data_IF_689817269293
#
_entry.id   IF_689817269293
#
_cell.length_a   1.000
_cell.length_b   1.000
_cell.length_c   1.000
_cell.angle_alpha   90.00
_cell.angle_beta   90.00
_cell.angle_gamma   90.00
#
_symmetry.space_group_name_H-M   'P 1'
#
loop_
_entity.id
_entity.type
_entity.pdbx_description
1 polymer ?
#
# COMPACT_ATOMS: atom_id res chain seq x y z
N UNK A 1 -28.95 -4.20 56.30
CA UNK A 1 -27.80 -4.42 55.41
C UNK A 1 -28.65 -4.07 53.86
N UNK A 2 -28.85 -3.85 53.54
CA UNK A 2 -29.24 -2.91 51.81
C UNK A 2 -27.94 -1.90 51.15
N UNK A 3 -27.35 -1.27 52.01
CA UNK A 3 -26.07 -0.63 51.10
C UNK A 3 -25.61 -1.19 50.33
N UNK A 4 -24.60 -2.12 50.66
CA UNK A 4 -23.57 -2.60 50.28
C UNK A 4 -24.19 -3.49 48.98
N UNK A 5 -25.31 -3.80 48.50
CA UNK A 5 -25.28 -4.32 47.05
C UNK A 5 -25.37 -3.45 45.90
N UNK A 6 -26.11 -2.14 46.63
CA UNK A 6 -26.31 -1.10 45.22
C UNK A 6 -24.65 -0.95 44.85
N UNK A 7 -23.47 -0.82 45.96
CA UNK A 7 -22.33 -0.91 45.58
C UNK A 7 -21.51 -1.54 44.63
N UNK A 8 -22.23 -2.86 44.66
CA UNK A 8 -21.75 -4.01 43.84
C UNK A 8 -22.54 -3.85 42.44
N UNK A 9 -23.42 -3.04 41.68
CA UNK A 9 -23.60 -3.14 41.12
C UNK A 9 -23.29 -1.89 40.19
N UNK A 10 -22.74 -0.68 40.80
CA UNK A 10 -22.44 0.21 40.62
C UNK A 10 -20.76 -0.31 39.83
N UNK A 11 -19.68 -1.15 40.77
CA UNK A 11 -19.08 -1.60 40.36
C UNK A 11 -18.54 -2.11 39.12
N UNK A 12 -19.51 -2.91 38.64
CA UNK A 12 -19.55 -3.89 37.63
C UNK A 12 -19.97 -2.77 36.23
N UNK A 13 -20.86 -1.65 36.49
CA UNK A 13 -21.40 -1.24 35.30
C UNK A 13 -19.81 -0.45 35.02
N UNK A 14 -18.73 -0.06 35.67
CA UNK A 14 -17.31 0.68 35.47
C UNK A 14 -16.41 -0.49 34.80
N UNK A 15 -16.67 -1.54 35.43
CA UNK A 15 -15.80 -3.05 34.60
C UNK A 15 -15.75 -2.53 32.87
N UNK A 16 -17.03 -2.39 32.47
CA UNK A 16 -16.94 -2.87 30.84
C UNK A 16 -17.40 -1.47 30.20
N UNK A 17 -16.36 -0.66 30.72
CA UNK A 17 -16.00 0.60 29.80
C UNK A 17 -14.73 0.11 29.36
N UNK A 18 -14.37 -0.70 28.63
CA UNK A 18 -13.09 -0.89 27.82
C UNK A 18 -13.00 0.09 27.03
N UNK A 19 -11.97 0.95 27.73
CA UNK A 19 -11.85 2.08 26.82
C UNK A 19 -10.99 1.80 25.60
N UNK A 20 -11.61 2.37 24.48
CA UNK A 20 -10.45 1.25 23.39
C UNK A 20 -9.01 1.43 23.26
N UNK A 21 -8.08 0.78 23.48
CA UNK A 21 -6.47 0.91 23.62
C UNK A 21 -6.47 2.79 22.68
N UNK A 22 -5.85 3.19 23.66
CA UNK A 22 -4.80 4.43 23.31
C UNK A 22 -4.10 4.55 22.20
N UNK A 23 -4.31 5.03 21.08
CA UNK A 23 -3.93 4.50 19.59
C UNK A 23 -4.43 3.76 18.99
N UNK A 24 -5.48 3.54 18.21
CA UNK A 24 -5.88 2.86 17.34
C UNK A 24 -4.96 3.40 15.70
N UNK A 25 -3.88 2.18 15.68
CA UNK A 25 -2.72 2.18 14.63
C UNK A 25 -3.47 2.94 13.47
N UNK A 26 -2.77 3.79 12.75
CA UNK A 26 -2.94 4.98 11.57
C UNK A 26 -3.60 3.25 10.19
N UNK A 27 -2.85 2.55 10.26
CA UNK A 27 -3.37 1.19 9.31
C UNK A 27 -4.45 0.65 9.49
N UNK A 28 -5.05 0.59 10.96
CA UNK A 28 -6.30 -0.04 10.96
C UNK A 28 -7.45 1.26 10.38
N UNK A 29 -7.04 2.28 9.89
CA UNK A 29 -8.89 2.87 9.92
C UNK A 29 -8.49 3.48 8.83
N UNK A 30 -9.38 3.32 8.04
CA UNK A 30 -9.83 3.50 6.65
C UNK A 30 -10.84 2.31 5.80
N UNK A 31 -11.31 2.29 4.06
CA UNK A 31 -11.68 1.60 4.15
C UNK A 31 -11.02 0.30 3.82
N UNK A 32 -12.07 -0.99 3.82
CA UNK A 32 -11.44 -2.37 3.71
C UNK A 32 -11.14 -2.75 2.49
N UNK A 33 -10.31 -3.39 1.62
CA UNK A 33 -10.22 -3.16 0.53
C UNK A 33 -10.70 -4.75 0.08
N UNK A 34 -12.14 -4.77 -0.76
CA UNK A 34 -12.48 -5.69 -1.63
C UNK A 34 -11.28 -6.63 -2.41
N UNK A 35 -11.42 -7.70 -2.29
CA UNK A 35 -9.96 -8.57 -3.08
C UNK A 35 -10.74 -8.57 -4.90
N UNK A 36 -11.99 -8.56 -4.95
CA UNK A 36 -12.43 -8.56 -6.16
C UNK A 36 -12.84 -7.06 -6.61
N UNK A 37 -12.98 -5.90 -6.17
CA UNK A 37 -13.05 -5.00 -6.65
C UNK A 37 -12.37 -3.83 -6.24
N UNK A 38 -10.99 -3.60 -6.23
CA UNK A 38 -9.48 -3.12 -5.59
C UNK A 38 -9.65 -2.22 -6.56
N UNK A 39 -10.11 -0.67 -5.28
CA UNK A 39 -9.99 0.88 -5.86
C UNK A 39 -8.76 1.10 -6.33
N UNK A 40 -8.10 1.48 -7.43
CA UNK A 40 -7.10 2.08 -7.67
C UNK A 40 -6.42 3.50 -7.10
N UNK A 41 -7.34 4.25 -7.52
CA UNK A 41 -7.50 5.88 -6.86
C UNK A 41 -7.08 5.80 -5.33
N UNK A 42 -8.29 4.90 -4.53
CA UNK A 42 -8.37 5.18 -3.14
C UNK A 42 -6.79 4.26 -2.50
N UNK A 43 -6.24 3.19 -3.37
CA UNK A 43 -4.76 3.16 -3.09
C UNK A 43 -3.88 4.12 -3.64
N UNK A 44 -3.94 4.69 -4.42
CA UNK A 44 -3.15 5.88 -4.99
C UNK A 44 -2.79 6.57 -3.54
N UNK A 45 -4.04 7.52 -3.23
CA UNK A 45 -4.24 8.03 -2.20
C UNK A 45 -3.86 7.60 -0.66
N UNK A 46 -4.13 6.43 -0.59
CA UNK A 46 -3.58 5.56 0.64
C UNK A 46 -2.51 5.21 0.92
N UNK A 47 -1.49 5.35 -0.55
CA UNK A 47 -0.01 5.19 -0.44
C UNK A 47 0.95 6.54 0.11
N UNK A 48 -0.02 7.28 -1.00
CA UNK A 48 0.70 8.66 -0.60
C UNK A 48 0.21 9.08 0.88
N UNK A 49 -0.95 9.07 1.63
CA UNK A 49 -0.50 9.35 2.62
C UNK A 49 -0.48 8.62 4.28
N UNK A 50 0.28 7.36 3.62
CA UNK A 50 1.07 6.76 4.32
C UNK A 50 2.27 7.80 4.41
N UNK A 51 3.63 7.69 3.16
CA UNK A 51 4.28 8.66 3.39
C UNK A 51 4.18 9.39 4.01
N UNK A 52 3.39 10.59 3.54
CA UNK A 52 3.41 12.02 4.28
C UNK A 52 3.06 11.97 5.96
N UNK A 53 2.25 11.06 6.44
CA UNK A 53 2.21 10.26 7.50
C UNK A 53 3.64 9.98 9.02
N UNK A 54 4.63 9.64 7.50
CA UNK A 54 5.55 9.09 8.34
C UNK A 54 6.60 10.22 8.14
N UNK A 55 6.49 11.48 7.22
CA UNK A 55 7.42 12.65 6.96
C UNK A 55 6.56 13.27 7.73
N UNK A 56 5.76 13.89 8.28
CA UNK A 56 4.93 14.21 9.70
C UNK A 56 5.71 13.89 10.84
N UNK A 57 5.52 12.53 11.30
CA UNK A 57 6.47 12.26 12.40
C UNK A 57 7.75 12.55 12.68
N UNK A 58 8.38 12.45 11.03
CA UNK A 58 9.70 13.35 11.28
C UNK A 58 10.20 14.25 10.77
N UNK A 59 9.10 15.45 11.09
CA UNK A 59 9.16 16.64 10.51
C UNK A 59 9.88 16.99 9.77
N UNK A 60 9.69 16.09 8.38
CA UNK A 60 9.60 16.48 7.34
C UNK A 60 8.60 17.25 6.45
N UNK A 61 8.53 17.97 5.40
CA UNK A 61 7.94 18.62 4.62
C UNK A 61 7.08 17.59 3.64
N UNK A 62 5.52 18.00 3.32
CA UNK A 62 5.10 16.86 2.95
C UNK A 62 5.03 16.52 1.33
N UNK A 63 5.09 15.68 0.57
CA UNK A 63 5.17 15.31 -0.98
C UNK A 63 4.27 14.92 -1.31
N UNK A 64 4.38 16.38 -2.34
CA UNK A 64 2.48 16.33 -3.35
C UNK A 64 3.42 15.34 -4.21
N UNK A 65 1.57 15.06 -4.81
CA UNK A 65 1.89 14.53 -5.81
C UNK A 65 1.96 15.28 -7.45
N UNK A 66 2.76 14.19 -8.51
CA UNK A 66 2.48 15.31 -9.56
C UNK A 66 2.13 14.20 -10.86
N UNK A 67 1.33 14.71 -11.56
CA UNK A 67 0.38 14.53 -12.86
C UNK A 67 1.19 14.00 -13.84
N UNK A 68 2.53 14.54 -14.61
CA UNK A 68 3.49 14.45 -15.31
C UNK A 68 4.05 13.05 -14.69
N UNK A 69 4.44 13.08 -13.40
CA UNK A 69 5.52 12.00 -13.46
C UNK A 69 4.20 10.61 -13.15
N UNK A 70 3.15 10.71 -13.20
CA UNK A 70 2.48 9.85 -13.27
C UNK A 70 2.23 9.26 -14.76
N UNK A 71 2.24 10.57 -15.64
CA UNK A 71 2.12 10.10 -17.13
C UNK A 71 3.45 9.42 -17.53
N UNK A 72 4.08 9.67 -17.06
CA UNK A 72 6.08 8.85 -17.23
C UNK A 72 5.78 7.92 -17.33
N UNK A 73 5.27 7.18 -15.88
CA UNK A 73 5.27 5.97 -15.27
C UNK A 73 4.46 5.20 -15.94
N UNK A 74 3.09 5.88 -16.50
CA UNK A 74 2.24 4.56 -17.32
C UNK A 74 2.89 4.82 -18.69
N UNK A 75 3.11 5.70 -19.72
CA UNK A 75 3.75 5.87 -20.48
C UNK A 75 4.94 4.48 -20.65
N UNK A 76 6.17 4.87 -19.29
CA UNK A 76 6.64 3.59 -19.76
C UNK A 76 6.29 2.05 -19.47
N UNK A 77 5.10 1.87 -18.89
CA UNK A 77 4.43 1.00 -18.43
C UNK A 77 4.10 0.48 -19.97
N UNK A 78 3.11 1.03 -20.48
CA UNK A 78 2.80 0.58 -21.60
C UNK A 78 3.81 0.31 -22.65
N UNK A 79 4.45 1.10 -22.68
CA UNK A 79 5.75 0.74 -24.26
C UNK A 79 6.78 -0.62 -23.87
N UNK A 80 6.56 -0.62 -22.75
CA UNK A 80 7.57 -1.51 -22.07
C UNK A 80 7.03 -2.62 -21.28
N UNK A 81 5.56 -3.34 -21.41
CA UNK A 81 4.62 -4.17 -20.75
C UNK A 81 5.30 -5.36 -20.47
N UNK A 82 6.04 -5.82 -21.49
CA UNK A 82 6.54 -7.56 -21.68
C UNK A 82 8.04 -7.49 -20.53
N UNK A 83 9.16 -5.90 -20.53
CA UNK A 83 10.02 -6.40 -20.23
C UNK A 83 9.98 -6.28 -18.57
N UNK A 84 11.02 -6.92 -18.23
CA UNK A 84 11.81 -6.94 -16.88
C UNK A 84 11.26 -5.79 -15.92
N UNK A 85 11.36 -5.86 -14.68
CA UNK A 85 11.68 -4.50 -14.13
C UNK A 85 12.58 -3.84 -14.09
N UNK A 86 14.10 -4.45 -14.32
CA UNK A 86 15.35 -3.49 -14.05
C UNK A 86 15.25 -2.96 -15.63
N UNK A 87 14.98 -3.41 -16.51
CA UNK A 87 14.96 -2.81 -17.80
C UNK A 87 13.92 -1.57 -17.87
N UNK A 88 12.78 -1.88 -17.19
CA UNK A 88 11.46 -0.98 -17.48
C UNK A 88 12.42 0.19 -16.28
N UNK A 89 13.02 -0.05 -15.25
CA UNK A 89 13.56 1.15 -14.72
C UNK A 89 14.93 1.81 -15.31
N UNK A 90 15.54 1.23 -15.79
CA UNK A 90 16.61 1.69 -16.56
C UNK A 90 16.01 2.88 -17.83
N UNK A 91 14.91 2.31 -18.62
CA UNK A 91 14.17 2.79 -19.54
C UNK A 91 13.42 4.39 -18.87
N UNK A 92 13.31 4.31 -17.76
CA UNK A 92 12.08 4.59 -16.73
C UNK A 92 13.24 6.01 -16.41
N UNK A 93 14.36 5.88 -16.11
CA UNK A 93 15.56 6.49 -15.67
C UNK A 93 15.89 7.51 -17.31
N UNK A 94 16.85 6.88 -18.01
CA UNK A 94 16.93 7.44 -19.24
C UNK A 94 15.89 8.42 -19.92
N UNK A 95 14.25 7.69 -20.31
CA UNK A 95 13.20 8.65 -21.01
C UNK A 95 12.96 9.61 -19.81
N UNK A 96 13.01 9.40 -18.47
CA UNK A 96 12.73 10.78 -17.47
C UNK A 96 13.70 11.77 -17.52
N UNK A 97 15.48 11.28 -17.76
CA UNK A 97 16.25 12.91 -17.99
C UNK A 97 16.04 13.54 -19.38
N UNK A 98 15.33 12.73 -20.21
CA UNK A 98 15.21 13.39 -21.45
C UNK A 98 14.46 14.39 -21.47
N UNK A 99 13.09 13.83 -20.65
CA UNK A 99 11.96 14.70 -20.43
C UNK A 99 11.71 15.49 -19.35
N UNK A 100 12.36 15.62 -18.02
CA UNK A 100 12.91 16.42 -16.96
C UNK A 100 12.79 17.75 -17.17
N UNK A 101 13.53 18.17 -18.20
CA UNK A 101 13.64 19.41 -18.81
C UNK A 101 12.58 20.30 -18.86
N UNK A 102 11.54 19.51 -19.95
CA UNK A 102 10.22 19.89 -20.82
C UNK A 102 9.00 20.38 -19.57
N UNK A 103 9.35 19.23 -17.76
CA UNK A 103 8.41 19.00 -16.91
C UNK A 103 9.33 20.04 -15.64
N UNK A 104 10.17 20.84 -15.45
CA UNK A 104 10.61 22.25 -15.05
C UNK A 104 11.67 21.76 -14.07
N UNK A 105 12.08 20.08 -14.19
CA UNK A 105 12.95 19.49 -13.70
C UNK A 105 14.67 20.12 -13.98
N UNK A 106 15.44 21.49 -13.83
CA UNK A 106 16.46 21.27 -14.04
C UNK A 106 17.45 21.09 -13.32
N UNK A 107 17.77 20.66 -12.11
CA UNK A 107 18.37 20.44 -11.66
C UNK A 107 17.62 19.13 -10.02
N UNK A 108 17.70 18.23 -10.48
CA UNK A 108 16.92 17.27 -10.15
C UNK A 108 17.24 15.97 -9.81
N UNK A 109 17.16 15.13 -8.86
CA UNK A 109 17.34 13.63 -8.65
C UNK A 109 15.85 12.47 -8.48
N UNK A 110 16.14 11.10 -9.43
CA UNK A 110 15.34 10.43 -9.63
C UNK A 110 15.36 9.41 -8.86
N UNK A 111 14.52 8.36 -7.56
CA UNK A 111 14.56 7.50 -7.55
C UNK A 111 12.70 6.72 -7.72
N UNK A 112 13.53 5.82 -8.57
CA UNK A 112 12.77 4.74 -8.66
C UNK A 112 12.24 4.02 -7.92
N UNK A 113 11.09 3.69 -7.39
CA UNK A 113 10.37 2.09 -6.61
C UNK A 113 9.69 1.49 -7.16
N UNK A 114 9.69 0.04 -7.01
CA UNK A 114 8.58 -0.49 -7.52
C UNK A 114 8.23 -1.91 -6.02
N UNK A 115 7.06 -2.09 -6.25
CA UNK A 115 6.29 -3.20 -4.99
C UNK A 115 6.03 -4.04 -6.03
N UNK A 116 5.50 -5.15 -5.24
CA UNK A 116 4.40 -6.22 -5.99
C UNK A 116 3.84 -6.96 -5.03
N UNK A 117 2.37 -6.91 -4.66
CA UNK A 117 2.20 -7.83 -3.44
C UNK A 117 1.29 -8.84 -4.47
N UNK A 118 1.43 -9.97 -4.17
CA UNK A 118 1.07 -11.61 -5.19
C UNK A 118 -0.17 -11.42 -4.36
N UNK A 119 -0.42 -11.03 -3.07
CA UNK A 119 -1.11 -11.65 -1.93
C UNK A 119 -1.59 -10.42 -1.15
N UNK A 120 -3.00 -10.13 -1.08
CA UNK A 120 -3.69 -9.08 -0.46
C UNK A 120 -3.95 -9.72 1.21
N UNK A 121 -3.00 -10.42 1.41
CA UNK A 121 -3.25 -11.51 2.52
C UNK A 121 -1.87 -10.55 3.71
N UNK A 122 -1.86 -11.00 4.97
CA UNK A 122 -0.22 -10.95 5.48
C UNK A 122 0.35 -12.54 5.55
N UNK A 123 -0.50 -13.27 5.50
CA UNK A 123 0.34 -14.56 5.49
C UNK A 123 0.83 -15.25 4.28
N UNK A 124 1.60 -16.05 4.37
CA UNK A 124 1.97 -16.65 2.77
C UNK A 124 0.98 -18.20 2.76
N UNK A 125 0.14 -18.37 3.61
CA UNK A 125 -0.94 -19.77 3.46
C UNK A 125 -1.70 -19.52 2.19
N UNK A 126 -1.91 -20.94 1.95
CA UNK A 126 -2.52 -21.27 0.89
C UNK A 126 -4.13 -20.62 0.91
N UNK A 127 -5.07 -20.24 -0.27
CA UNK A 127 -6.26 -20.03 -0.18
C UNK A 127 -6.80 -20.49 -1.22
N UNK A 128 -8.47 -20.18 -1.12
CA UNK A 128 -9.30 -20.78 -2.39
C UNK A 128 -9.81 -20.17 -2.57
N UNK A 129 -11.23 -19.25 -3.35
CA UNK A 129 -11.90 -19.02 -3.45
C UNK A 129 -13.50 -19.37 -2.89
N UNK A 130 -14.25 -19.54 -1.92
CA UNK A 130 -15.84 -20.22 -1.31
C UNK A 130 -16.57 -18.92 -2.18
N UNK A 131 -17.37 -19.69 -3.16
CA UNK A 131 -18.67 -18.75 -3.83
C UNK A 131 -19.70 -18.72 -2.48
N UNK A 132 -20.05 -19.83 -1.73
CA UNK A 132 -21.06 -19.83 -0.51
C UNK A 132 -20.76 -18.26 0.06
N UNK A 133 -19.54 -18.04 0.71
CA UNK A 133 -19.27 -17.18 1.40
C UNK A 133 -18.76 -15.58 0.90
N UNK A 134 -19.01 -15.97 -0.15
CA UNK A 134 -18.66 -14.50 -1.11
C UNK A 134 -17.29 -14.61 -0.95
N UNK A 135 -16.09 -15.12 -1.11
CA UNK A 135 -14.65 -14.42 -0.33
C UNK A 135 -13.85 -15.91 -0.26
N UNK A 136 -12.62 -15.17 -0.26
CA UNK A 136 -11.72 -16.31 -0.03
C UNK A 136 -11.72 -17.20 1.26
N UNK A 137 -11.16 -17.86 0.88
CA UNK A 137 -10.78 -18.76 2.61
C UNK A 137 -9.43 -19.42 2.66
N UNK A 138 -8.95 -19.72 3.85
CA UNK A 138 -7.75 -20.50 4.36
C UNK A 138 -7.74 -21.69 3.66
N UNK A 139 -6.64 -21.80 3.20
CA UNK A 139 -6.63 -23.66 2.61
C UNK A 139 -6.44 -23.63 1.64
N UNK A 140 -6.95 -24.95 0.88
CA UNK A 140 -7.22 -25.75 -0.48
C UNK A 140 -8.67 -26.49 -0.61
N UNK A 141 -9.57 -26.35 -1.44
CA UNK A 141 -10.87 -26.77 -1.61
C UNK A 141 -10.68 -28.58 -1.71
N UNK A 142 -9.57 -28.79 -1.77
CA UNK A 142 -8.99 -30.22 -1.66
C UNK A 142 -9.14 -30.64 -0.38
N UNK A 143 -8.33 -29.94 0.81
CA UNK A 143 -7.93 -30.38 1.45
C UNK A 143 -9.28 -30.47 2.71
N UNK A 144 -10.63 -29.96 2.17
CA UNK A 144 -11.56 -29.00 2.86
C UNK A 144 -12.41 -29.90 2.64
N UNK A 145 -12.75 -30.97 1.12
CA UNK A 145 -13.38 -31.74 0.88
C UNK A 145 -14.08 -32.77 1.72
N UNK A 146 -13.05 -33.35 2.63
CA UNK A 146 -13.15 -34.55 3.28
C UNK A 146 -13.21 -34.28 4.73
N UNK A 147 -13.27 -33.32 5.26
CA UNK A 147 -12.72 -32.89 6.94
C UNK A 147 -14.01 -32.20 7.10
N UNK A 148 -14.29 -32.24 8.54
CA UNK A 148 -15.60 -31.17 9.12
C UNK A 148 -14.82 -30.02 9.47
N UNK A 149 -13.73 -29.61 9.09
CA UNK A 149 -13.39 -28.56 9.29
C UNK A 149 -13.92 -27.13 7.83
N UNK A 150 -15.00 -26.27 8.98
CA UNK A 150 -15.59 -24.98 8.72
C UNK A 150 -14.46 -24.34 7.67
N UNK A 151 -14.60 -23.89 6.86
CA UNK A 151 -14.23 -22.94 6.12
C UNK A 151 -13.93 -21.59 6.82
N UNK A 152 -12.84 -21.43 6.95
CA UNK A 152 -12.29 -19.42 7.55
C UNK A 152 -11.71 -18.84 6.71
N UNK A 153 -12.99 -17.44 6.83
CA UNK A 153 -12.58 -16.71 5.75
C UNK A 153 -10.97 -15.95 5.81
N UNK A 154 -10.70 -15.24 5.27
CA UNK A 154 -9.70 -14.32 5.71
C UNK A 154 -9.55 -12.98 5.59
N UNK A 155 -9.37 -12.52 6.63
CA UNK A 155 -9.46 -11.50 6.91
C UNK A 155 -9.67 -9.91 6.22
N UNK A 156 -10.13 -9.66 5.81
CA UNK A 156 -9.94 -8.55 4.87
C UNK A 156 -8.66 -7.26 5.30
N UNK A 157 -8.15 -6.15 4.42
CA UNK A 157 -7.18 -5.45 4.91
C UNK A 157 -7.54 -4.09 4.52
N UNK A 158 -7.38 -2.72 5.49
CA UNK A 158 -7.86 -2.02 4.91
C UNK A 158 -7.02 -1.52 3.68
N UNK A 159 -6.78 -0.42 3.13
CA UNK A 159 -6.19 0.24 2.09
C UNK A 159 -4.76 0.83 2.40
N UNK A 160 -4.80 1.18 3.49
CA UNK A 160 -4.22 1.53 4.78
C UNK A 160 -3.09 0.98 4.58
N UNK A 161 -3.32 -0.53 5.23
CA UNK A 161 -2.51 -1.59 5.57
C UNK A 161 -1.60 -2.67 4.18
N UNK A 162 -2.74 -2.08 2.96
CA UNK A 162 -2.18 -2.39 1.64
C UNK A 162 -1.04 -1.95 1.38
N UNK A 163 -0.91 -0.21 1.30
CA UNK A 163 -0.20 1.02 1.02
C UNK A 163 1.32 0.74 1.92
N UNK A 164 0.93 0.53 3.02
CA UNK A 164 1.96 0.23 4.26
C UNK A 164 3.04 -0.71 4.04
N UNK A 165 2.35 -1.97 3.28
CA UNK A 165 2.85 -3.26 3.10
C UNK A 165 3.78 -3.18 1.47
N UNK A 166 2.95 -2.46 0.65
CA UNK A 166 3.40 -2.51 -0.45
C UNK A 166 4.80 -1.10 -0.09
N UNK A 167 4.60 -0.09 0.20
CA UNK A 167 5.90 1.49 0.67
C UNK A 167 7.27 -0.14 1.20
N UNK A 168 6.57 -0.62 2.36
CA UNK A 168 7.72 -1.40 2.72
C UNK A 168 8.33 -2.72 2.34
N UNK A 169 7.72 -3.16 1.41
CA UNK A 169 8.50 -3.81 0.18
C UNK A 169 9.05 -3.93 -0.79
N UNK A 170 9.01 -2.33 -1.17
CA UNK A 170 9.36 -1.94 -2.17
C UNK A 170 11.03 -1.87 -2.68
N UNK A 171 11.48 -2.19 -3.84
CA UNK A 171 12.64 -2.55 -4.04
C UNK A 171 12.88 -1.25 -4.92
N UNK A 172 14.43 -0.85 -5.64
CA UNK A 172 15.31 -1.75 -4.36
C UNK A 172 14.97 -0.95 -2.71
N UNK A 173 15.19 -1.85 -1.75
CA UNK A 173 15.33 -1.56 -0.50
C UNK A 173 15.82 -0.19 -0.27
N UNK A 174 17.48 -0.15 -0.61
CA UNK A 174 18.10 0.91 -0.68
C UNK A 174 17.68 2.38 -1.06
N UNK A 175 16.23 2.35 -2.29
CA UNK A 175 15.37 3.48 -2.36
C UNK A 175 14.61 3.91 -1.34
N UNK A 176 14.13 3.36 -0.08
CA UNK A 176 13.43 3.39 1.21
C UNK A 176 13.85 4.86 1.64
N UNK A 177 15.23 5.05 1.66
CA UNK A 177 15.64 5.88 2.51
C UNK A 177 15.17 7.70 2.13
N UNK A 178 15.08 7.59 1.17
CA UNK A 178 14.80 8.76 -0.24
C UNK A 178 13.20 9.04 0.02
N UNK A 179 12.66 8.01 0.66
CA UNK A 179 10.85 8.77 1.34
C UNK A 179 11.05 9.60 1.85
N UNK A 180 11.75 9.61 3.05
CA UNK A 180 12.00 10.51 3.72
C UNK A 180 13.16 11.76 4.18
N UNK A 181 13.80 11.85 2.66
CA UNK A 181 14.98 12.70 2.44
C UNK A 181 14.30 14.58 2.40
N UNK A 182 14.82 15.19 2.63
CA UNK A 182 14.11 16.37 2.69
C UNK A 182 13.87 16.86 1.50
N UNK A 183 14.67 16.73 0.67
CA UNK A 183 15.15 17.22 -0.99
C UNK A 183 14.01 16.98 -1.61
N UNK A 184 13.05 15.71 -1.31
CA UNK A 184 12.29 15.19 -1.90
C UNK A 184 10.89 15.67 -1.92
N UNK A 185 10.24 16.66 -2.66
CA UNK A 185 9.32 17.70 -2.85
C UNK A 185 7.87 17.05 -3.36
N UNK A 186 8.07 15.80 -5.09
CA UNK A 186 7.19 15.62 -5.84
C UNK A 186 7.42 14.03 -5.96
N UNK A 187 6.42 13.33 -6.27
CA UNK A 187 5.98 11.66 -6.48
C UNK A 187 4.93 11.39 -7.70
N UNK A 188 5.55 10.60 -8.62
CA UNK A 188 4.54 10.00 -9.52
C UNK A 188 4.29 8.54 -8.95
N UNK A 189 3.04 8.02 -9.11
CA UNK A 189 2.84 6.64 -8.31
C UNK A 189 1.62 6.44 -9.33
N UNK A 190 1.89 5.09 -10.14
CA UNK A 190 1.20 4.07 -11.01
C UNK A 190 1.01 3.26 -10.05
N UNK A 191 -0.58 2.65 -9.77
CA UNK A 191 -0.86 1.35 -9.41
C UNK A 191 -1.59 0.68 -10.32
N UNK A 192 -1.22 -0.57 -10.31
CA UNK A 192 -1.84 -1.53 -11.58
C UNK A 192 -2.01 -2.64 -11.13
N UNK A 193 -3.42 -3.24 -11.04
CA UNK A 193 -4.43 -4.09 -10.51
C UNK A 193 -4.25 -5.37 -11.40
N UNK A 194 -3.81 -6.62 -11.48
CA UNK A 194 -3.80 -7.75 -11.97
C UNK A 194 -4.71 -9.05 -11.76
N UNK A 195 -5.90 -8.66 -12.57
CA UNK A 195 -7.15 -9.58 -12.13
C UNK A 195 -6.70 -10.99 -12.46
N UNK A 196 -5.60 -11.16 -13.01
CA UNK A 196 -5.70 -12.67 -14.12
C UNK A 196 -6.17 -13.89 -13.29
N UNK A 197 -7.23 -14.59 -13.88
CA UNK A 197 -7.94 -15.76 -12.98
C UNK A 197 -8.77 -15.54 -11.94
N UNK A 198 -9.42 -14.23 -11.50
CA UNK A 198 -10.43 -13.96 -10.88
C UNK A 198 -11.85 -14.56 -11.47
N UNK A 199 -12.37 -14.88 -10.19
CA UNK A 199 -12.27 -14.71 -8.85
C UNK A 199 -11.74 -15.63 -8.21
N UNK A 200 -11.30 -16.92 -9.39
CA UNK A 200 -10.46 -18.24 -8.33
C UNK A 200 -8.86 -18.05 -7.74
N UNK A 201 -8.37 -16.67 -8.15
CA UNK A 201 -7.13 -16.31 -7.52
C UNK A 201 -7.27 -14.97 -7.36
N UNK A 202 -6.47 -15.07 -6.08
CA UNK A 202 -6.06 -13.17 -5.17
C UNK A 202 -5.76 -12.88 -6.48
N UNK A 203 -6.24 -11.24 -6.80
CA UNK A 203 -5.49 -10.29 -7.87
C UNK A 203 -4.14 -9.97 -6.75
N UNK A 204 -3.09 -9.80 -7.95
CA UNK A 204 -2.13 -9.15 -7.33
C UNK A 204 -1.80 -7.21 -7.24
N UNK A 205 -1.03 -6.82 -6.98
CA UNK A 205 -1.00 -5.60 -6.98
C UNK A 205 -0.34 -5.12 -7.21
N UNK A 206 0.49 -4.26 -8.66
CA UNK A 206 1.97 -3.63 -8.63
C UNK A 206 1.54 -2.42 -8.26
N UNK A 207 2.45 -1.55 -8.01
CA UNK A 207 2.94 -0.44 -7.41
C UNK A 207 4.15 0.33 -8.34
N UNK A 208 4.04 0.87 -9.08
CA UNK A 208 5.51 1.71 -9.37
C UNK A 208 5.43 3.20 -9.34
N UNK A 209 6.65 3.53 -8.66
CA UNK A 209 6.57 5.08 -8.23
C UNK A 209 8.24 5.87 -8.22
N UNK A 210 7.93 6.97 -8.34
CA UNK A 210 8.97 7.75 -8.80
C UNK A 210 9.19 8.82 -7.80
N UNK A 211 9.78 8.94 -6.88
CA UNK A 211 9.87 10.29 -6.23
C UNK A 211 11.39 11.12 -7.22
N UNK A 212 10.89 12.12 -7.08
CA UNK A 212 11.85 13.47 -7.38
C UNK A 212 12.11 14.70 -6.16
N UNK A 213 13.30 15.08 -6.20
CA UNK A 213 13.66 16.03 -5.69
C UNK A 213 14.69 17.47 -6.33
N UNK A 214 14.59 18.24 -5.75
CA UNK A 214 15.62 19.26 -6.21
C UNK A 214 17.19 19.37 -5.70
N UNK A 215 18.02 19.00 -6.49
CA UNK A 215 19.22 19.62 -5.75
C UNK A 215 19.87 20.73 -5.99
N UNK A 216 19.60 21.01 -4.57
CA UNK A 216 20.47 22.75 -4.47
C UNK A 216 21.71 22.41 -4.92
N UNK A 217 22.49 22.96 -6.31
CA UNK A 217 23.53 23.40 -6.81
C UNK A 217 24.18 23.66 -5.80
N UNK A 218 25.36 22.68 -5.06
CA UNK A 218 26.11 23.27 -4.24
C UNK A 218 27.31 24.34 -5.38
N UNK A 219 26.90 25.30 -4.86
CA UNK A 219 27.72 26.78 -5.67
C UNK A 219 28.94 26.09 -6.51
N UNK A 220 28.61 26.57 -7.80
CA UNK A 220 29.55 26.81 -8.86
C UNK A 220 30.90 27.86 -8.65
#
# INVERSE_FOLDING_TARGET
MRILQILFFLAISFAFISHPPKRTRWDLQGEMVDPLNINEELLKKSVIDFINYKRTKTRRKIIELNTQLDSIIQKINIEHKNKDLFKKKKKARSNFYLKAWEIGYTNSWFKVMYSESVSLMASGKAVYYNPELNGFCWGTKKALKDTSIKSILVPKMTYRQLAKRLIYRSLPGSNRRWINNSDVSKIGIHVKVNKKGNPDKIPSVELFFILSGNVMPLKL
#
